data_IF_228218355212
#
_entry.id   IF_228218355212
#
_cell.length_a   1.000
_cell.length_b   1.000
_cell.length_c   1.000
_cell.angle_alpha   90.00
_cell.angle_beta   90.00
_cell.angle_gamma   90.00
#
_symmetry.space_group_name_H-M   'P 1'
#
loop_
_entity.id
_entity.type
_entity.pdbx_description
1 polymer ?
#
# COMPACT_ATOMS: atom_id res chain seq x y z
N UNK A 1 -23.33 51.17 75.48
CA UNK A 1 -23.87 50.04 74.99
C UNK A 1 -23.65 49.83 73.44
N UNK A 2 -22.34 49.65 72.76
CA UNK A 2 -21.49 48.19 72.76
C UNK A 2 -22.34 46.80 72.06
N UNK A 3 -22.30 46.91 70.95
CA UNK A 3 -20.68 46.42 70.90
C UNK A 3 -20.78 46.29 68.96
N UNK A 4 -19.84 46.85 68.73
CA UNK A 4 -18.47 45.79 68.34
C UNK A 4 -18.96 44.92 67.08
N UNK A 5 -17.83 45.50 65.94
CA UNK A 5 -17.99 44.59 64.97
C UNK A 5 -16.90 42.73 64.85
N UNK A 6 -17.12 42.11 64.13
CA UNK A 6 -16.17 41.23 63.64
C UNK A 6 -16.04 40.98 62.10
N UNK A 7 -14.94 41.76 61.42
CA UNK A 7 -14.74 41.09 60.04
C UNK A 7 -14.10 39.74 60.61
N UNK A 8 -14.39 38.30 59.44
CA UNK A 8 -13.37 37.65 58.98
C UNK A 8 -13.12 37.85 57.28
N UNK A 9 -12.00 38.11 56.83
CA UNK A 9 -11.79 37.44 55.29
C UNK A 9 -12.61 37.84 54.05
N UNK A 10 -12.17 38.35 53.28
CA UNK A 10 -11.22 38.47 52.11
C UNK A 10 -10.54 37.61 52.16
N UNK A 11 -10.49 36.63 50.96
CA UNK A 11 -10.12 35.78 50.10
C UNK A 11 -10.89 34.30 50.05
N UNK A 12 -11.97 34.68 48.99
CA UNK A 12 -12.26 33.21 48.05
C UNK A 12 -11.91 33.96 47.07
N UNK A 13 -10.95 34.47 46.93
CA UNK A 13 -10.53 33.45 45.37
C UNK A 13 -11.15 33.32 44.23
N UNK A 14 -11.31 33.90 43.18
CA UNK A 14 -11.98 33.81 41.89
C UNK A 14 -10.62 33.30 40.95
N UNK A 15 -10.95 31.74 41.39
CA UNK A 15 -10.56 30.78 40.63
C UNK A 15 -11.45 29.60 40.06
N UNK A 16 -12.72 29.77 39.57
CA UNK A 16 -13.45 29.10 38.69
C UNK A 16 -13.53 29.24 37.39
N UNK A 17 -12.98 30.27 36.84
CA UNK A 17 -12.60 30.25 35.62
C UNK A 17 -10.61 29.82 35.44
N UNK A 18 -11.23 28.72 33.88
CA UNK A 18 -9.83 28.25 34.04
C UNK A 18 -9.64 26.89 34.11
N UNK A 19 -11.08 26.04 34.50
CA UNK A 19 -10.92 24.68 34.18
C UNK A 19 -11.81 24.16 33.00
N UNK A 20 -11.27 25.09 31.53
CA UNK A 20 -12.59 24.96 30.57
C UNK A 20 -11.59 25.01 29.10
N UNK A 21 -10.45 24.26 29.32
CA UNK A 21 -9.36 24.33 27.86
C UNK A 21 -8.44 22.98 28.45
N UNK A 22 -9.54 22.06 27.51
CA UNK A 22 -8.33 21.18 26.63
C UNK A 22 -9.34 19.71 26.12
N UNK A 23 -10.41 19.86 26.60
CA UNK A 23 -11.30 18.41 26.41
C UNK A 23 -12.11 18.28 24.92
N UNK A 24 -11.99 19.32 24.02
CA UNK A 24 -12.22 19.34 23.03
C UNK A 24 -11.40 19.17 21.46
N UNK A 25 -10.31 18.97 21.76
CA UNK A 25 -9.57 19.22 20.67
C UNK A 25 -9.01 17.62 20.58
N UNK A 26 -9.21 16.46 21.36
CA UNK A 26 -8.85 15.26 21.35
C UNK A 26 -9.96 14.40 21.02
N UNK A 27 -11.26 14.78 20.74
CA UNK A 27 -12.24 14.12 20.42
C UNK A 27 -12.97 14.35 18.63
N UNK A 28 -12.01 15.79 18.39
CA UNK A 28 -12.28 15.52 16.80
C UNK A 28 -11.39 14.80 15.95
N UNK A 29 -10.02 14.71 16.69
CA UNK A 29 -8.74 13.94 15.63
C UNK A 29 -8.98 12.78 15.66
N UNK A 30 -9.75 11.72 16.53
CA UNK A 30 -10.24 10.74 16.64
C UNK A 30 -11.52 10.08 16.14
N UNK A 31 -12.61 11.41 15.82
CA UNK A 31 -13.50 10.98 15.11
C UNK A 31 -13.31 11.28 13.81
N UNK A 32 -12.09 11.80 13.46
CA UNK A 32 -12.02 12.22 12.03
C UNK A 32 -10.86 10.67 11.24
N UNK A 33 -10.07 10.43 12.41
CA UNK A 33 -9.36 9.32 12.31
C UNK A 33 -10.50 8.10 11.94
N UNK A 34 -11.53 7.47 12.40
CA UNK A 34 -12.55 6.41 12.24
C UNK A 34 -13.12 7.10 10.69
N UNK A 35 -12.86 8.30 10.29
CA UNK A 35 -13.57 8.55 8.83
C UNK A 35 -12.40 7.97 8.01
N UNK A 36 -11.08 8.09 8.20
CA UNK A 36 -9.91 7.77 7.34
C UNK A 36 -9.25 6.60 7.60
N UNK A 37 -9.47 5.83 8.64
CA UNK A 37 -8.62 4.02 8.62
C UNK A 37 -9.70 3.89 7.70
N UNK A 38 -10.70 3.23 7.72
CA UNK A 38 -11.64 2.17 6.35
C UNK A 38 -10.36 2.49 4.45
N UNK A 39 -9.89 3.74 4.85
CA UNK A 39 -9.05 4.27 3.20
C UNK A 39 -7.65 3.98 3.37
N UNK A 40 -7.21 3.74 4.63
CA UNK A 40 -5.84 3.34 5.19
C UNK A 40 -5.92 1.58 4.67
N UNK A 41 -6.51 1.13 5.38
CA UNK A 41 -6.74 -0.37 5.55
C UNK A 41 -7.04 -0.48 4.15
N UNK A 42 -7.95 -0.17 3.00
CA UNK A 42 -7.59 -0.27 1.89
C UNK A 42 -6.71 -0.45 1.16
N UNK A 43 -6.02 1.06 1.40
CA UNK A 43 -4.63 1.43 0.65
C UNK A 43 -3.44 0.30 1.05
N UNK A 44 -3.60 -0.23 1.86
CA UNK A 44 -2.73 -1.49 2.51
C UNK A 44 -3.00 -2.53 1.82
N UNK A 45 -4.66 -2.78 1.66
CA UNK A 45 -4.57 -4.47 0.98
C UNK A 45 -4.42 -4.03 -0.56
N UNK A 46 -4.42 -2.95 -1.27
CA UNK A 46 -3.96 -2.79 -2.43
C UNK A 46 -2.74 -2.45 -2.69
N UNK A 47 -1.81 -2.12 -1.17
CA UNK A 47 -0.11 -2.63 -1.85
C UNK A 47 -0.03 -4.06 -1.77
N UNK A 48 -0.50 -4.33 -0.84
CA UNK A 48 -0.59 -6.25 -0.15
C UNK A 48 -0.68 -6.82 -1.88
N UNK A 49 -1.77 -6.78 -2.10
CA UNK A 49 -2.39 -7.40 -4.26
C UNK A 49 -1.52 -6.88 -4.75
N UNK A 50 -0.69 -5.71 -5.06
CA UNK A 50 -0.03 -5.19 -6.07
C UNK A 50 1.46 -6.41 -6.04
N UNK A 51 2.21 -6.55 -4.62
CA UNK A 51 3.36 -6.79 -4.22
C UNK A 51 3.15 -8.68 -4.58
N UNK A 52 1.93 -9.40 -4.17
CA UNK A 52 1.59 -10.28 -4.80
C UNK A 52 1.27 -11.01 -6.30
N UNK A 53 0.82 -9.51 -6.46
CA UNK A 53 0.52 -9.77 -8.03
C UNK A 53 2.01 -9.57 -8.62
N UNK A 54 2.92 -9.09 -8.50
CA UNK A 54 4.32 -9.11 -8.85
C UNK A 54 4.93 -10.51 -8.95
N UNK A 55 4.36 -11.04 -7.08
CA UNK A 55 5.18 -12.34 -6.83
C UNK A 55 4.88 -13.47 -8.03
N UNK A 56 3.94 -13.29 -7.86
CA UNK A 56 3.09 -14.78 -9.44
C UNK A 56 3.80 -14.27 -10.39
N UNK A 57 3.66 -13.28 -11.41
CA UNK A 57 4.32 -12.95 -12.58
C UNK A 57 5.87 -13.51 -12.29
N UNK A 58 6.79 -13.35 -11.47
CA UNK A 58 7.81 -13.54 -11.00
C UNK A 58 8.04 -15.37 -11.22
N UNK A 59 6.98 -15.78 -10.17
CA UNK A 59 7.25 -17.19 -9.79
C UNK A 59 6.84 -18.14 -11.31
N UNK A 60 5.69 -17.36 -12.17
CA UNK A 60 5.36 -17.86 -13.28
C UNK A 60 6.48 -17.86 -14.03
N UNK A 61 7.36 -16.93 -14.08
CA UNK A 61 8.72 -17.23 -15.00
C UNK A 61 9.73 -17.95 -14.57
N UNK A 62 9.86 -17.60 -13.95
CA UNK A 62 10.77 -18.62 -12.68
C UNK A 62 10.35 -20.11 -13.53
N UNK A 63 9.24 -20.54 -12.83
CA UNK A 63 8.86 -21.98 -13.36
C UNK A 63 9.17 -22.33 -14.98
N UNK A 64 9.10 -21.32 -15.74
CA UNK A 64 9.23 -20.99 -17.16
C UNK A 64 10.99 -21.62 -17.56
N UNK A 65 11.41 -21.02 -17.29
CA UNK A 65 12.56 -20.61 -17.15
C UNK A 65 13.53 -22.16 -16.94
N UNK A 66 12.97 -22.67 -15.35
CA UNK A 66 13.35 -24.03 -15.19
C UNK A 66 13.42 -25.20 -16.18
N UNK A 67 11.90 -24.96 -16.78
CA UNK A 67 11.86 -26.29 -17.46
C UNK A 67 12.45 -25.69 -19.53
N UNK A 68 12.44 -24.53 -19.72
CA UNK A 68 13.51 -24.34 -20.66
C UNK A 68 14.60 -24.71 -20.07
N UNK A 69 15.26 -24.47 -19.10
CA UNK A 69 17.10 -25.37 -19.25
C UNK A 69 17.14 -26.50 -19.33
N UNK A 70 16.24 -27.07 -18.73
CA UNK A 70 15.92 -28.64 -18.72
C UNK A 70 15.91 -29.39 -20.00
N UNK A 71 14.98 -28.21 -20.77
CA UNK A 71 14.96 -29.05 -22.32
C UNK A 71 15.57 -28.35 -23.18
N UNK A 72 16.51 -27.14 -23.55
CA UNK A 72 17.01 -26.33 -24.37
C UNK A 72 18.16 -27.71 -24.96
N UNK A 73 18.40 -27.79 -25.83
CA UNK A 73 19.27 -28.77 -26.94
C UNK A 73 20.87 -28.28 -26.01
N UNK A 74 21.57 -29.47 -25.90
CA UNK A 74 22.85 -29.23 -25.55
C UNK A 74 23.79 -28.48 -26.71
N UNK A 75 23.55 -29.30 -27.81
CA UNK A 75 24.53 -28.02 -29.09
C UNK A 75 24.17 -26.63 -29.49
N UNK A 76 22.76 -25.99 -28.42
CA UNK A 76 22.59 -24.71 -28.55
C UNK A 76 23.52 -23.57 -28.02
N UNK A 77 24.07 -22.27 -28.74
CA UNK A 77 25.07 -21.47 -28.30
C UNK A 77 25.18 -21.42 -26.62
N UNK A 78 26.33 -21.25 -25.80
CA UNK A 78 26.05 -21.12 -24.93
C UNK A 78 25.30 -19.68 -24.64
N UNK A 79 25.86 -18.40 -25.81
CA UNK A 79 25.20 -17.10 -25.39
C UNK A 79 23.84 -17.08 -25.36
N UNK A 80 23.34 -17.89 -26.51
CA UNK A 80 22.03 -18.42 -27.29
C UNK A 80 20.98 -18.58 -25.94
N UNK A 81 21.41 -19.83 -25.58
CA UNK A 81 20.87 -20.42 -24.21
C UNK A 81 20.86 -18.97 -22.82
N UNK A 82 21.30 -18.53 -22.52
CA UNK A 82 21.62 -17.23 -21.88
C UNK A 82 20.39 -16.50 -21.83
N UNK A 83 20.70 -15.71 -23.07
CA UNK A 83 19.46 -14.98 -23.55
C UNK A 83 18.21 -15.55 -23.44
N UNK A 84 17.54 -17.16 -24.22
CA UNK A 84 16.59 -17.52 -23.98
C UNK A 84 16.44 -17.42 -22.68
N UNK A 85 17.08 -18.07 -21.59
CA UNK A 85 16.78 -18.48 -19.91
C UNK A 85 16.72 -17.14 -19.54
N UNK A 86 17.12 -15.56 -19.74
CA UNK A 86 16.89 -14.50 -19.08
C UNK A 86 15.54 -14.11 -20.31
N UNK A 87 15.13 -14.02 -20.82
CA UNK A 87 13.88 -13.75 -21.54
C UNK A 87 12.21 -13.89 -20.55
N UNK A 88 11.42 -12.93 -20.03
CA UNK A 88 10.40 -13.08 -19.63
C UNK A 88 9.08 -13.05 -19.86
N UNK A 89 9.38 -13.08 -21.39
CA UNK A 89 8.56 -12.87 -22.50
C UNK A 89 8.32 -13.83 -23.51
N UNK A 90 7.11 -13.91 -24.09
CA UNK A 90 6.72 -15.30 -24.57
C UNK A 90 6.95 -14.91 -25.93
N UNK A 91 6.97 -13.46 -26.50
CA UNK A 91 6.80 -12.92 -27.86
C UNK A 91 8.66 -12.78 -28.35
N UNK A 92 9.13 -12.72 -27.14
CA UNK A 92 10.78 -12.75 -27.22
C UNK A 92 11.15 -14.32 -27.46
N UNK A 93 10.52 -14.76 -26.72
CA UNK A 93 11.10 -16.32 -26.33
C UNK A 93 10.61 -17.55 -28.15
N UNK A 94 9.61 -16.69 -28.00
CA UNK A 94 9.29 -17.41 -30.02
C UNK A 94 10.26 -16.73 -30.97
N UNK A 95 10.96 -15.99 -30.83
CA UNK A 95 12.21 -15.59 -31.40
C UNK A 95 13.39 -15.82 -32.05
N UNK A 96 13.63 -16.97 -31.26
CA UNK A 96 14.83 -18.12 -31.13
C UNK A 96 14.48 -18.90 -31.63
N UNK A 97 15.58 -19.05 -32.45
CA UNK A 97 15.92 -20.08 -33.55
C UNK A 97 15.56 -21.88 -32.93
N UNK A 98 16.04 -21.81 -31.83
CA UNK A 98 15.64 -23.17 -31.00
C UNK A 98 14.13 -23.34 -30.66
N UNK A 99 13.55 -22.56 -30.47
CA UNK A 99 11.67 -22.46 -30.13
C UNK A 99 10.75 -23.55 -30.84
N UNK A 100 11.31 -23.50 -32.86
CA UNK A 100 10.74 -24.53 -33.15
C UNK A 100 11.30 -26.13 -33.08
N UNK A 101 12.56 -26.26 -32.22
CA UNK A 101 13.10 -27.47 -32.12
C UNK A 101 12.40 -27.85 -30.71
N UNK A 102 12.04 -27.30 -29.84
CA UNK A 102 11.68 -27.31 -28.38
C UNK A 102 10.54 -28.43 -28.62
N UNK A 103 9.96 -29.41 -27.64
CA UNK A 103 9.35 -30.16 -27.80
C UNK A 103 7.74 -29.22 -27.61
N UNK A 104 6.81 -29.71 -28.18
CA UNK A 104 5.53 -29.26 -28.06
C UNK A 104 4.80 -29.14 -26.73
N UNK A 105 5.18 -29.59 -25.57
CA UNK A 105 4.88 -29.25 -24.29
C UNK A 105 5.80 -28.20 -23.62
N UNK A 106 6.49 -28.20 -24.24
CA UNK A 106 7.64 -26.60 -23.71
C UNK A 106 6.88 -25.76 -24.01
N UNK A 107 6.75 -25.69 -25.88
CA UNK A 107 5.78 -24.82 -26.41
C UNK A 107 4.56 -24.60 -25.97
N UNK A 108 3.75 -25.34 -25.72
CA UNK A 108 2.24 -25.14 -25.11
C UNK A 108 2.55 -24.58 -23.32
N UNK A 109 3.86 -24.80 -23.03
CA UNK A 109 4.12 -24.16 -21.49
C UNK A 109 4.50 -23.07 -21.29
N UNK A 110 5.20 -22.25 -22.98
CA UNK A 110 5.69 -20.61 -22.92
C UNK A 110 4.30 -20.12 -23.22
N UNK A 111 3.47 -20.79 -24.47
CA UNK A 111 2.00 -20.37 -24.70
C UNK A 111 0.94 -19.91 -23.29
N UNK A 112 0.90 -21.18 -22.30
CA UNK A 112 -0.02 -20.63 -21.56
C UNK A 112 0.68 -20.04 -20.33
N UNK A 113 2.01 -19.65 -20.67
CA UNK A 113 2.43 -18.39 -19.28
C UNK A 113 2.50 -17.36 -19.85
N UNK A 114 2.77 -16.77 -21.30
CA UNK A 114 2.03 -15.71 -21.92
C UNK A 114 0.51 -15.08 -21.81
N UNK A 115 -0.41 -16.39 -21.66
CA UNK A 115 -1.79 -15.65 -21.13
C UNK A 115 -2.05 -15.49 -20.04
N UNK A 116 -1.48 -16.19 -19.14
CA UNK A 116 -1.45 -16.10 -17.67
C UNK A 116 -0.65 -14.53 -17.11
N UNK A 117 0.75 -14.71 -17.97
CA UNK A 117 1.19 -13.10 -17.80
C UNK A 117 0.50 -11.94 -18.50
N UNK A 118 -0.10 -12.20 -19.28
CA UNK A 118 -0.85 -10.76 -19.96
C UNK A 118 -2.03 -10.94 -18.76
N UNK A 119 -2.56 -11.79 -18.27
CA UNK A 119 -3.92 -11.55 -17.50
C UNK A 119 -3.52 -10.94 -16.13
N UNK A 120 -1.73 -11.10 -15.24
CA UNK A 120 -1.22 -10.47 -14.04
C UNK A 120 -1.22 -9.28 -14.51
N UNK A 121 -0.94 -9.03 -16.13
CA UNK A 121 -0.32 -7.71 -16.26
C UNK A 121 -1.92 -6.52 -16.21
N UNK A 122 -3.00 -7.33 -17.19
CA UNK A 122 -4.16 -6.46 -16.69
C UNK A 122 -4.83 -6.44 -15.23
N UNK A 123 -4.67 -7.73 -14.05
CA UNK A 123 -4.76 -7.33 -12.81
C UNK A 123 -3.88 -6.02 -11.93
N UNK A 124 -2.43 -6.13 -12.68
CA UNK A 124 -2.07 -5.43 -12.31
C UNK A 124 -2.51 -3.75 -12.51
N UNK A 125 -2.85 -3.60 -13.59
CA UNK A 125 -3.24 -2.66 -14.72
C UNK A 125 -4.55 -2.38 -13.40
N UNK A 126 -5.28 -2.52 -13.68
CA UNK A 126 -6.65 -2.92 -12.24
C UNK A 126 -6.58 -1.87 -10.81
N UNK A 127 -5.20 -3.03 -10.86
CA UNK A 127 -4.94 -2.78 -8.82
C UNK A 127 -4.46 -0.88 -9.25
N UNK A 128 -3.62 -0.55 -9.94
CA UNK A 128 -2.91 0.68 -10.43
C UNK A 128 -4.60 1.88 -10.35
N UNK A 129 -5.15 1.53 -10.87
CA UNK A 129 -6.15 2.02 -11.22
C UNK A 129 -7.20 2.66 -10.26
N UNK A 130 -7.16 1.58 -9.33
CA UNK A 130 -7.86 1.13 -7.83
C UNK A 130 -6.77 2.44 -6.68
N UNK A 131 -5.37 2.01 -7.21
CA UNK A 131 -4.87 3.08 -6.16
C UNK A 131 -4.67 4.40 -6.59
N UNK A 132 -5.13 4.71 -7.80
CA UNK A 132 -5.21 6.51 -8.00
C UNK A 132 -6.25 6.71 -7.81
N UNK A 133 -7.66 5.56 -7.49
CA UNK A 133 -8.50 6.60 -7.46
C UNK A 133 -8.45 6.68 -5.85
N UNK A 134 -8.36 5.50 -5.24
CA UNK A 134 -8.03 5.76 -3.60
C UNK A 134 -7.47 7.12 -3.31
N UNK A 135 -6.11 7.61 -3.49
CA UNK A 135 -5.13 8.72 -3.53
C UNK A 135 -6.06 10.02 -3.93
N UNK A 136 -7.22 9.89 -5.03
CA UNK A 136 -7.84 11.22 -5.32
C UNK A 136 -9.29 10.76 -4.01
N UNK A 137 -9.69 9.88 -3.69
CA UNK A 137 -10.56 10.06 -2.35
C UNK A 137 -9.70 10.25 -1.24
N UNK A 138 -8.59 9.74 -0.87
CA UNK A 138 -8.23 10.40 0.17
C UNK A 138 -7.40 11.91 0.20
N UNK A 139 -7.16 12.15 -0.69
CA UNK A 139 -6.75 13.69 -0.83
C UNK A 139 -7.86 14.42 -0.68
N UNK A 140 -9.14 14.31 -1.63
CA UNK A 140 -10.42 15.19 -1.19
C UNK A 140 -10.92 14.98 0.19
N UNK A 141 -10.75 13.84 0.75
CA UNK A 141 -11.31 13.77 2.29
C UNK A 141 -10.35 14.73 3.08
N UNK A 142 -8.96 14.71 2.75
CA UNK A 142 -8.31 16.06 3.58
C UNK A 142 -8.24 17.09 3.54
N UNK A 143 -8.54 17.48 1.93
CA UNK A 143 -9.15 18.84 2.09
C UNK A 143 -10.16 18.88 2.69
N UNK A 144 -11.42 18.39 2.66
CA UNK A 144 -12.73 18.65 3.08
C UNK A 144 -12.58 18.75 4.84
N UNK A 145 -11.50 18.02 5.20
CA UNK A 145 -11.15 17.93 7.20
C UNK A 145 -10.57 19.03 7.57
N UNK A 146 -9.45 19.17 6.72
CA UNK A 146 -8.55 20.96 6.73
C UNK A 146 -9.66 22.04 7.21
N UNK A 147 -10.08 22.45 6.41
CA UNK A 147 -11.08 23.68 7.24
C UNK A 147 -12.08 23.04 8.42
N UNK A 148 -12.01 21.92 8.70
CA UNK A 148 -12.53 21.82 10.31
C UNK A 148 -11.82 21.65 11.46
N UNK A 149 -10.37 21.93 11.24
CA UNK A 149 -9.55 20.82 12.12
C UNK A 149 -8.83 22.17 12.46
N UNK A 150 -8.40 23.04 13.83
CA UNK A 150 -7.11 23.49 13.80
C UNK A 150 -5.44 22.81 12.57
N UNK A 151 -5.27 23.94 12.85
CA UNK A 151 -3.37 23.46 11.93
C UNK A 151 -3.05 22.54 13.18
N UNK A 152 -2.96 22.44 13.92
CA UNK A 152 -2.29 21.65 14.89
C UNK A 152 -2.69 20.23 15.07
N UNK A 153 -4.13 19.80 15.07
CA UNK A 153 -4.74 18.95 14.81
C UNK A 153 -5.18 18.01 13.48
N UNK A 154 -4.82 18.93 12.38
CA UNK A 154 -4.83 18.52 11.51
C UNK A 154 -3.09 18.07 11.26
N UNK A 155 -2.75 18.51 11.49
CA UNK A 155 -0.60 18.05 11.31
C UNK A 155 -1.11 17.09 12.33
N UNK A 156 -1.25 16.75 13.43
CA UNK A 156 -1.18 15.41 14.07
C UNK A 156 -2.02 14.37 13.24
N UNK A 157 -3.28 14.62 12.87
CA UNK A 157 -3.59 13.25 11.75
C UNK A 157 -2.99 13.45 10.41
N UNK A 158 -2.95 14.10 9.98
CA UNK A 158 -1.32 13.97 8.80
C UNK A 158 -0.36 13.40 9.22
N UNK A 159 0.28 13.58 10.31
CA UNK A 159 1.45 12.43 11.08
C UNK A 159 0.88 11.16 11.45
N UNK A 160 -0.53 11.02 11.92
CA UNK A 160 -1.01 9.62 12.15
C UNK A 160 -1.03 8.86 10.59
N UNK A 161 -1.80 9.60 9.54
CA UNK A 161 -1.39 8.43 7.94
C UNK A 161 -0.46 8.48 7.86
N UNK A 162 0.70 9.14 8.21
CA UNK A 162 2.59 9.20 7.72
C UNK A 162 2.95 8.42 8.64
N UNK A 163 2.77 8.51 9.95
CA UNK A 163 3.32 7.86 10.99
C UNK A 163 2.91 6.21 11.26
N UNK A 164 1.66 5.55 10.43
CA UNK A 164 1.75 4.46 10.27
C UNK A 164 2.78 4.03 9.44
N UNK A 165 3.47 4.56 8.97
CA UNK A 165 5.00 4.23 7.74
C UNK A 165 6.18 4.22 8.70
N UNK A 166 5.94 4.66 9.91
CA UNK A 166 7.65 4.27 10.74
C UNK A 166 7.83 3.60 12.02
N UNK A 167 6.28 3.06 12.58
CA UNK A 167 6.50 2.44 13.72
C UNK A 167 6.35 0.65 13.77
N UNK A 168 5.93 0.65 12.55
CA UNK A 168 5.51 -0.77 11.95
C UNK A 168 6.55 -0.66 10.14
N UNK A 169 7.11 -1.47 10.11
CA UNK A 169 7.58 -1.71 8.80
C UNK A 169 6.06 -2.42 8.64
N UNK A 170 5.26 -2.08 7.11
CA UNK A 170 3.81 -2.12 6.95
C UNK A 170 3.59 -3.41 7.19
N UNK A 171 2.56 -3.96 7.65
CA UNK A 171 2.14 -5.42 8.74
C UNK A 171 2.23 -6.30 7.56
N UNK A 172 3.43 -7.23 7.38
CA UNK A 172 3.52 -7.97 6.60
C UNK A 172 2.21 -8.95 5.56
N UNK A 173 2.01 -8.80 4.44
CA UNK A 173 0.68 -8.93 4.12
C UNK A 173 0.71 -10.15 4.12
N UNK A 174 -0.27 -10.57 4.93
CA UNK A 174 -0.40 -12.58 5.44
C UNK A 174 -0.76 -13.06 4.42
N UNK A 175 0.37 -13.62 4.20
CA UNK A 175 -0.24 -14.81 2.68
C UNK A 175 -0.70 -15.73 3.78
#
# INVERSE_FOLDING_TARGET
>A
MGTVVPRPLLLLVLTLAWASCDQGAHASVDEHWEQLQPLVHRQQRLRCTMDSLRQQAVQLWDGVVETLDAQLPATMPAEERRNMLAVRNRSLIQMFMAYDSLSPGIQQRVEIAGVQDSLLALAIKANNAQTEALARTLDSTLMALKPQMSSAEFRTLTEQLAGGSDKNASPPCAH
#
